data_IF_318720913355
#
_entry.id   IF_318720913355
#
_cell.length_a   1.000
_cell.length_b   1.000
_cell.length_c   1.000
_cell.angle_alpha   90.00
_cell.angle_beta   90.00
_cell.angle_gamma   90.00
#
_symmetry.space_group_name_H-M   'P 1'
#
loop_
_entity.id
_entity.type
_entity.pdbx_description
1 polymer ?
#
# COMPACT_ATOMS: atom_id res chain seq x y z
N UNK A 1 -41.91 -4.07 0.60
CA UNK A 1 -41.32 -5.33 1.15
C UNK A 1 -39.94 -4.50 0.84
N UNK A 2 -39.01 -4.03 2.15
CA UNK A 2 -37.77 -3.59 1.54
C UNK A 2 -36.55 -4.90 0.92
N UNK A 3 -35.99 -4.94 0.23
CA UNK A 3 -34.97 -5.53 -0.11
C UNK A 3 -34.05 -6.02 0.75
N UNK A 4 -33.39 -7.33 0.39
CA UNK A 4 -32.54 -7.67 1.76
C UNK A 4 -30.48 -7.71 1.58
N UNK A 5 -30.76 -6.38 0.94
CA UNK A 5 -29.43 -6.29 0.76
C UNK A 5 -27.89 -5.70 1.61
N UNK A 6 -29.22 -5.26 3.04
CA UNK A 6 -28.57 -4.60 3.82
C UNK A 6 -28.35 -5.81 5.06
N UNK A 7 -27.63 -7.22 5.03
CA UNK A 7 -26.98 -8.02 6.16
C UNK A 7 -26.09 -9.22 5.30
N UNK A 8 -24.85 -8.29 5.43
CA UNK A 8 -23.38 -9.41 5.97
C UNK A 8 -22.21 -8.32 5.01
N UNK A 9 -21.72 -7.59 6.14
CA UNK A 9 -20.59 -6.90 5.50
C UNK A 9 -19.62 -8.24 5.74
N UNK A 10 -19.07 -9.27 5.36
CA UNK A 10 -18.21 -10.15 5.62
C UNK A 10 -17.09 -9.88 6.06
N UNK A 11 -16.73 -9.91 7.15
CA UNK A 11 -14.73 -9.63 7.88
C UNK A 11 -14.19 -9.26 6.37
N UNK A 12 -13.85 -10.38 5.90
CA UNK A 12 -12.71 -9.76 4.71
C UNK A 12 -13.38 -8.27 3.81
N UNK A 13 -14.33 -7.91 3.29
CA UNK A 13 -15.18 -7.06 2.70
C UNK A 13 -14.79 -5.80 3.67
N UNK A 14 -14.94 -6.15 5.00
CA UNK A 14 -14.31 -5.12 6.28
C UNK A 14 -12.89 -4.67 6.44
N UNK A 15 -11.80 -5.38 5.99
CA UNK A 15 -10.67 -5.36 5.95
C UNK A 15 -9.67 -4.68 4.85
N UNK A 16 -10.69 -4.57 3.61
CA UNK A 16 -11.09 -4.03 2.55
C UNK A 16 -10.96 -2.66 2.43
N UNK A 17 -11.58 -2.42 2.98
CA UNK A 17 -12.17 -0.99 3.07
C UNK A 17 -11.19 0.07 4.19
N UNK A 18 -11.11 -0.61 4.69
CA UNK A 18 -9.86 0.37 6.05
C UNK A 18 -9.03 0.95 5.15
N UNK A 19 -8.11 -0.42 4.40
CA UNK A 19 -6.49 -0.02 4.17
C UNK A 19 -6.88 0.50 3.27
N UNK A 20 -7.96 0.27 1.81
CA UNK A 20 -8.58 1.45 0.79
C UNK A 20 -8.89 2.74 1.15
N UNK A 21 -9.40 2.72 2.86
CA UNK A 21 -9.15 4.53 2.91
C UNK A 21 -8.27 4.88 3.42
N UNK A 22 -7.15 4.10 3.86
CA UNK A 22 -5.81 4.89 4.42
C UNK A 22 -5.33 4.70 3.34
N UNK A 23 -5.05 4.08 2.29
CA UNK A 23 -4.51 4.33 0.93
C UNK A 23 -4.72 5.27 0.47
N UNK A 24 -6.51 5.62 0.39
CA UNK A 24 -6.82 6.95 -0.26
C UNK A 24 -6.42 8.45 0.20
N UNK A 25 -6.45 8.27 1.55
CA UNK A 25 -5.83 9.76 2.24
C UNK A 25 -4.64 9.36 2.17
N UNK A 26 -3.18 8.83 1.86
CA UNK A 26 -1.99 9.15 2.00
C UNK A 26 -1.25 8.43 0.15
N UNK A 27 -2.25 8.25 -1.01
CA UNK A 27 -1.42 8.04 -2.12
C UNK A 27 -0.20 9.03 -2.40
N UNK A 28 -0.87 10.11 -2.76
CA UNK A 28 -0.20 11.15 -3.01
C UNK A 28 0.81 11.49 -2.49
N UNK A 29 1.13 11.19 -1.27
CA UNK A 29 1.89 11.77 -0.34
C UNK A 29 3.22 10.34 -0.26
N UNK A 30 2.64 9.14 -0.77
CA UNK A 30 3.33 8.08 -0.70
C UNK A 30 3.77 7.88 -2.16
N UNK A 31 3.31 9.03 -3.51
CA UNK A 31 3.68 8.90 -4.54
C UNK A 31 4.63 10.21 -4.71
N UNK A 32 4.73 11.14 -3.94
CA UNK A 32 5.71 11.96 -3.93
C UNK A 32 7.06 11.60 -3.19
N UNK A 33 6.88 10.97 -1.90
CA UNK A 33 7.93 10.06 -1.53
C UNK A 33 9.00 9.19 -2.26
N UNK A 34 8.31 8.23 -3.09
CA UNK A 34 8.96 7.27 -3.72
C UNK A 34 9.39 8.12 -5.06
N UNK A 35 8.82 9.27 -5.98
CA UNK A 35 9.47 10.12 -7.10
C UNK A 35 10.87 10.56 -6.54
N UNK A 36 10.68 11.23 -4.85
CA UNK A 36 12.23 12.09 -4.62
C UNK A 36 12.97 10.78 -4.37
N UNK A 37 12.95 9.35 -4.60
CA UNK A 37 13.75 8.82 -4.14
C UNK A 37 14.36 7.89 -5.32
N UNK A 38 13.34 7.83 -6.10
CA UNK A 38 13.86 7.09 -7.60
C UNK A 38 13.70 8.45 -8.86
N UNK A 39 14.59 8.34 -9.97
CA UNK A 39 14.35 8.95 -11.13
C UNK A 39 13.74 8.92 -11.94
N UNK A 40 13.37 7.65 -12.21
CA UNK A 40 12.23 6.51 -13.05
C UNK A 40 11.21 6.69 -12.96
N UNK A 41 10.49 7.39 -13.49
CA UNK A 41 8.98 7.48 -13.70
C UNK A 41 7.84 5.92 -13.62
N UNK A 42 8.74 5.45 -14.41
CA UNK A 42 7.82 4.32 -14.24
C UNK A 42 8.30 2.95 -13.24
N UNK A 43 9.49 3.43 -12.87
CA UNK A 43 9.85 2.58 -11.62
C UNK A 43 8.81 2.73 -9.83
N UNK A 44 9.19 4.34 -10.25
CA UNK A 44 7.97 4.99 -8.97
C UNK A 44 6.27 4.36 -9.16
N UNK A 45 5.73 4.30 -10.24
CA UNK A 45 4.47 3.56 -10.41
C UNK A 45 4.48 2.20 -10.10
N UNK A 46 5.48 1.27 -10.32
CA UNK A 46 5.77 0.10 -10.11
C UNK A 46 5.76 -0.14 -8.67
N UNK A 47 6.83 0.74 -7.56
CA UNK A 47 6.52 0.74 -6.71
C UNK A 47 5.41 0.94 -5.34
N UNK A 48 4.88 1.69 -6.40
CA UNK A 48 3.34 2.52 -5.61
C UNK A 48 2.46 1.13 -5.63
N UNK A 49 2.21 0.67 -6.82
CA UNK A 49 1.26 -0.51 -7.13
C UNK A 49 1.20 -1.48 -6.08
N UNK A 50 2.79 -1.44 -5.97
CA UNK A 50 3.20 -2.81 -4.97
C UNK A 50 3.33 -2.74 -3.30
N UNK A 51 3.00 -1.19 -3.12
CA UNK A 51 2.80 -1.27 -2.17
C UNK A 51 1.39 -0.56 -1.70
N UNK A 52 0.74 -0.40 -2.63
CA UNK A 52 -1.15 -0.70 -2.59
C UNK A 52 -1.34 -1.90 -2.58
N UNK A 53 -0.62 -3.18 -3.15
CA UNK A 53 -0.90 -4.47 -3.47
C UNK A 53 -0.63 -4.83 -1.86
N UNK A 54 0.25 -4.55 -1.43
CA UNK A 54 0.76 -5.03 0.08
C UNK A 54 -0.36 -4.11 1.20
N UNK A 55 -0.56 -3.50 0.80
CA UNK A 55 -1.71 -3.07 1.80
C UNK A 55 -3.09 -3.34 1.98
N UNK A 56 -3.54 -3.64 0.74
CA UNK A 56 -4.63 -4.40 0.51
C UNK A 56 -4.68 -6.24 0.77
N UNK A 57 -3.97 -7.00 0.58
CA UNK A 57 -3.09 -8.10 1.03
C UNK A 57 -3.57 -8.36 2.55
N UNK A 58 -3.16 -7.21 3.20
CA UNK A 58 -3.10 -7.21 4.93
C UNK A 58 -4.85 -7.14 5.82
N UNK A 59 -5.66 -6.54 4.58
CA UNK A 59 -6.76 -6.45 4.76
C UNK A 59 -7.09 -6.25 6.22
N UNK A 60 -8.23 -7.20 6.79
CA UNK A 60 -8.69 -6.49 8.00
C UNK A 60 -7.53 -6.78 9.31
N UNK A 61 -6.19 -7.06 9.05
CA UNK A 61 -4.67 -6.73 9.91
C UNK A 61 -4.58 -5.39 9.83
N UNK A 62 -5.22 -5.11 9.04
CA UNK A 62 -4.44 -3.08 8.63
C UNK A 62 -5.49 -2.92 9.37
N UNK A 63 -6.42 -3.00 9.96
CA UNK A 63 -7.27 -2.19 10.46
C UNK A 63 -6.74 -2.22 11.96
N UNK A 64 -6.08 -3.06 12.50
CA UNK A 64 -5.46 -3.23 13.88
C UNK A 64 -4.23 -2.50 14.09
N UNK A 65 -3.84 -1.55 13.12
CA UNK A 65 -2.84 -0.97 13.71
C UNK A 65 -2.95 0.37 13.83
N UNK A 66 -2.13 0.68 15.21
CA UNK A 66 -2.45 2.30 15.22
C UNK A 66 -1.89 3.19 14.63
N UNK A 67 -0.93 3.15 13.85
CA UNK A 67 -0.91 4.12 12.52
C UNK A 67 -0.61 3.46 10.94
N UNK A 68 -1.46 3.72 10.44
CA UNK A 68 -1.68 3.32 8.84
C UNK A 68 -0.72 3.58 8.22
N UNK A 69 0.01 5.48 8.61
CA UNK A 69 0.36 6.10 7.67
C UNK A 69 2.10 5.86 7.63
N UNK A 70 1.90 5.62 9.07
CA UNK A 70 3.76 5.17 9.38
C UNK A 70 4.04 3.35 8.42
N UNK A 71 3.08 2.95 9.07
CA UNK A 71 2.87 1.29 8.01
C UNK A 71 3.15 1.37 6.50
N UNK A 72 2.34 2.11 6.09
CA UNK A 72 2.65 2.54 4.25
C UNK A 72 3.71 3.07 4.18
N UNK A 73 4.13 4.15 5.12
CA UNK A 73 6.23 4.34 4.51
C UNK A 73 6.59 3.34 4.93
N UNK A 74 7.20 2.70 6.02
CA UNK A 74 7.47 1.46 6.26
C UNK A 74 7.32 0.87 4.99
N UNK A 75 6.46 0.18 4.11
CA UNK A 75 6.27 -0.67 3.03
C UNK A 75 6.92 -0.41 1.65
N UNK A 76 6.86 1.56 1.68
CA UNK A 76 7.69 2.25 0.41
C UNK A 76 9.06 2.12 0.65
N UNK A 77 9.86 2.42 1.90
CA UNK A 77 11.39 2.44 2.23
C UNK A 77 11.77 0.67 2.06
N UNK A 78 10.86 -0.03 2.37
CA UNK A 78 11.21 -1.52 2.10
C UNK A 78 11.22 -1.84 0.82
N UNK A 79 10.22 -1.06 -0.11
CA UNK A 79 9.92 -1.56 -1.35
C UNK A 79 11.41 -0.81 -1.95
N UNK A 80 12.03 0.16 -1.88
CA UNK A 80 13.30 0.79 -2.23
C UNK A 80 14.39 0.10 -1.79
N UNK A 81 14.44 -0.05 -0.62
CA UNK A 81 15.91 -0.90 -0.16
C UNK A 81 16.01 -2.14 -1.08
N UNK A 82 14.77 -2.86 -0.82
CA UNK A 82 14.70 -4.10 -1.70
C UNK A 82 15.02 -3.61 -3.34
N UNK A 83 14.86 -2.94 -4.12
CA UNK A 83 15.30 -2.19 -5.16
C UNK A 83 16.84 -1.98 -5.47
N UNK A 84 16.87 -1.30 -4.53
CA UNK A 84 18.75 -0.91 -4.49
C UNK A 84 18.84 -1.94 -4.19
N UNK A 85 19.26 -2.81 -3.43
CA UNK A 85 19.89 -4.08 -3.65
C UNK A 85 20.01 -5.01 -4.44
N UNK A 86 18.98 -5.20 -4.77
CA UNK A 86 18.51 -6.02 -6.03
C UNK A 86 19.67 -5.52 -7.68
N UNK A 87 19.34 -3.84 -7.80
CA UNK A 87 20.51 -3.22 -8.47
C UNK A 87 22.05 -3.24 -8.05
N UNK A 88 22.04 -3.44 -7.03
CA UNK A 88 23.74 -3.81 -6.49
C UNK A 88 24.37 -4.86 -6.39
N UNK A 89 23.94 -5.27 -6.87
CA UNK A 89 24.05 -6.82 -6.72
C UNK A 89 24.07 -7.55 -8.38
N UNK A 90 24.00 -6.52 -9.34
CA UNK A 90 23.59 -6.26 -10.97
C UNK A 90 25.02 -6.25 -11.55
N UNK A 91 25.82 -5.82 -10.81
CA UNK A 91 27.42 -5.52 -10.97
C UNK A 91 28.24 -6.77 -11.05
N UNK A 92 28.48 -7.35 -12.15
CA UNK A 92 29.47 -8.88 -12.07
C UNK A 92 30.87 -7.93 -12.64
#
# INVERSE_FOLDING_TARGET
MPDRITAEINPAVRGFSCAENAWRTHESELRHYIAKQVSDHHLAEDLIQEAFLRAMVQGAKFCTLDDPRAWLFQVCRNLLVDHWRKHRHLDP
#
